data_IF_569775464289
#
_entry.id   IF_569775464289
#
_cell.length_a   1.000
_cell.length_b   1.000
_cell.length_c   1.000
_cell.angle_alpha   90.00
_cell.angle_beta   90.00
_cell.angle_gamma   90.00
#
_symmetry.space_group_name_H-M   'P 1'
#
loop_
_entity.id
_entity.type
_entity.pdbx_description
1 polymer ?
#
# COMPACT_ATOMS: atom_id res chain seq x y z
N UNK A 1 10.37 -11.83 -7.35
CA UNK A 1 9.47 -12.05 -6.41
C UNK A 1 8.09 -12.44 -7.63
N UNK A 2 7.41 -13.92 -6.87
CA UNK A 2 5.97 -14.28 -7.44
C UNK A 2 4.72 -13.43 -7.28
N UNK A 3 4.15 -12.72 -8.08
CA UNK A 3 3.18 -11.90 -8.10
C UNK A 3 1.99 -13.10 -8.52
N UNK A 4 1.94 -14.07 -9.26
CA UNK A 4 1.16 -15.06 -9.93
C UNK A 4 1.94 -16.13 -9.91
N UNK A 5 1.03 -17.09 -9.67
CA UNK A 5 1.78 -18.17 -10.29
C UNK A 5 1.94 -18.72 -11.74
N UNK A 6 3.09 -18.85 -11.75
CA UNK A 6 3.77 -18.76 -13.23
C UNK A 6 4.27 -17.19 -13.86
N UNK A 7 4.21 -16.11 -13.06
CA UNK A 7 4.63 -15.06 -13.12
C UNK A 7 5.25 -14.57 -12.24
N UNK A 8 7.21 -14.37 -12.71
CA UNK A 8 7.51 -13.82 -11.72
C UNK A 8 8.19 -11.88 -12.16
N UNK A 9 8.00 -11.39 -11.18
CA UNK A 9 8.86 -10.00 -11.62
C UNK A 9 10.43 -10.03 -11.08
N UNK A 10 11.58 -9.12 -11.31
CA UNK A 10 12.65 -8.60 -11.02
C UNK A 10 12.50 -7.58 -10.12
N UNK A 11 12.40 -7.80 -8.44
CA UNK A 11 12.18 -6.59 -7.86
C UNK A 11 13.07 -6.59 -6.67
N UNK A 12 12.78 -4.95 -6.22
CA UNK A 12 13.97 -4.42 -5.43
C UNK A 12 12.97 -4.48 -3.62
N UNK A 13 13.46 -5.53 -2.59
CA UNK A 13 12.53 -5.28 -1.48
C UNK A 13 13.33 -4.54 -0.29
N UNK A 14 12.39 -4.22 1.01
CA UNK A 14 12.53 -4.37 2.03
C UNK A 14 12.93 -5.36 3.02
N UNK A 15 13.67 -6.29 3.11
CA UNK A 15 13.55 -7.67 3.95
C UNK A 15 13.03 -8.43 3.19
N UNK A 16 13.31 -9.23 1.73
CA UNK A 16 13.53 -10.08 0.59
C UNK A 16 11.19 -9.81 0.53
N UNK A 17 10.78 -8.95 1.09
CA UNK A 17 9.17 -9.39 0.73
C UNK A 17 8.71 -7.64 0.37
N UNK A 18 7.30 -8.28 -0.77
CA UNK A 18 6.74 -6.98 -1.11
C UNK A 18 5.00 -7.49 -0.33
N UNK A 19 4.75 -5.94 -0.16
CA UNK A 19 5.25 -4.54 0.66
C UNK A 19 6.32 -5.02 1.55
N UNK A 20 7.25 -4.47 1.80
CA UNK A 20 8.20 -4.38 2.97
C UNK A 20 7.44 -4.49 4.21
N UNK A 21 8.26 -5.22 5.39
CA UNK A 21 7.42 -5.32 6.63
C UNK A 21 6.71 -4.00 6.98
N UNK A 22 5.61 -4.43 7.59
CA UNK A 22 4.56 -3.54 8.38
C UNK A 22 5.28 -2.66 9.21
N UNK A 23 5.48 -1.31 9.53
CA UNK A 23 6.41 -1.11 10.87
C UNK A 23 4.50 -0.21 11.74
N UNK A 24 4.62 -1.23 12.33
CA UNK A 24 3.55 -0.64 13.30
C UNK A 24 4.19 0.12 14.62
N UNK A 25 3.63 1.11 15.15
CA UNK A 25 4.11 2.39 16.50
C UNK A 25 2.92 2.54 17.01
N UNK A 26 3.69 3.53 18.32
CA UNK A 26 2.04 4.16 19.13
C UNK A 26 2.74 5.45 18.89
N UNK A 27 1.72 6.67 18.72
CA UNK A 27 2.27 8.08 18.44
C UNK A 27 2.61 8.85 19.52
N UNK A 28 3.87 9.01 19.81
CA UNK A 28 4.42 9.70 20.10
C UNK A 28 5.92 8.77 20.82
N UNK A 29 6.19 7.32 20.26
CA UNK A 29 7.32 6.41 19.97
C UNK A 29 8.11 7.09 19.52
N UNK A 30 9.60 6.75 20.30
CA UNK A 30 10.91 6.62 19.45
C UNK A 30 10.68 5.71 18.52
N UNK A 31 11.40 6.21 17.38
CA UNK A 31 11.44 4.96 16.41
C UNK A 31 13.06 5.40 15.37
N UNK A 32 13.52 4.06 16.25
CA UNK A 32 14.99 3.87 15.50
C UNK A 32 15.09 2.96 14.14
N UNK A 33 15.17 3.73 13.46
CA UNK A 33 15.52 2.42 11.93
C UNK A 33 16.68 2.37 11.74
N UNK A 34 17.70 1.74 11.31
CA UNK A 34 18.86 1.16 11.42
C UNK A 34 18.37 0.17 10.02
N UNK A 35 19.10 1.74 8.75
CA UNK A 35 18.79 0.90 7.06
C UNK A 35 20.25 0.00 6.77
N UNK A 36 20.60 -0.89 6.38
CA UNK A 36 21.70 -1.26 5.35
C UNK A 36 21.33 -1.20 4.04
N UNK A 37 21.92 -0.79 3.15
CA UNK A 37 21.50 -0.60 1.94
C UNK A 37 22.36 -2.29 1.07
N UNK A 38 21.83 -2.89 0.48
CA UNK A 38 22.47 -4.54 0.18
C UNK A 38 21.80 -5.03 -1.65
N UNK A 39 21.59 -3.67 -1.97
CA UNK A 39 21.21 -2.94 -3.40
C UNK A 39 22.48 -2.93 -4.07
N UNK A 40 22.46 -3.20 -5.77
CA UNK A 40 23.62 -2.59 -6.17
C UNK A 40 24.02 -1.28 -6.52
N UNK A 41 23.00 -0.70 -6.10
CA UNK A 41 23.06 0.88 -6.18
C UNK A 41 22.59 1.49 -5.12
N UNK A 42 22.90 2.75 -4.85
CA UNK A 42 22.04 3.73 -4.38
C UNK A 42 20.66 3.85 -3.63
N UNK A 43 20.23 4.09 -2.99
CA UNK A 43 18.76 4.26 -2.36
C UNK A 43 18.95 5.36 -1.28
N UNK A 44 17.81 5.52 -0.92
CA UNK A 44 17.10 6.38 1.01
C UNK A 44 15.95 5.80 1.12
N UNK A 45 15.58 6.20 2.34
CA UNK A 45 14.21 5.41 2.96
C UNK A 45 13.58 7.06 3.12
N UNK A 46 12.18 7.42 2.65
CA UNK A 46 11.32 8.26 3.24
C UNK A 46 10.16 8.13 3.39
N UNK A 47 9.86 8.53 4.61
CA UNK A 47 8.29 8.41 5.15
C UNK A 47 7.67 9.38 5.06
N UNK A 48 6.47 8.62 3.80
CA UNK A 48 5.20 9.75 3.17
C UNK A 48 4.55 9.76 4.31
N UNK A 49 4.38 10.87 4.45
CA UNK A 49 2.93 11.86 5.64
C UNK A 49 3.84 11.76 7.13
N UNK A 50 4.23 10.89 7.28
CA UNK A 50 5.39 11.16 8.92
C UNK A 50 6.11 12.57 9.09
N UNK A 51 5.71 12.94 9.95
CA UNK A 51 6.24 14.30 10.52
C UNK A 51 7.56 14.18 11.30
N UNK A 52 8.50 14.23 10.34
CA UNK A 52 10.09 14.12 10.97
C UNK A 52 11.25 15.11 10.77
N UNK A 53 11.84 14.78 11.95
CA UNK A 53 13.05 16.28 11.12
C UNK A 53 13.58 16.11 9.92
N UNK A 54 13.60 16.95 9.31
CA UNK A 54 14.66 17.73 7.88
C UNK A 54 15.57 15.82 7.57
N UNK A 55 16.74 16.24 8.95
CA UNK A 55 18.04 15.52 8.32
C UNK A 55 16.92 13.81 8.16
N UNK A 56 15.98 13.62 8.41
CA UNK A 56 15.22 12.16 8.78
C UNK A 56 14.37 12.26 7.14
N UNK A 57 14.43 12.97 6.48
CA UNK A 57 13.22 12.88 5.27
C UNK A 57 13.91 12.11 4.28
N UNK A 58 14.76 11.59 4.50
CA UNK A 58 15.50 10.71 2.89
C UNK A 58 15.14 11.34 1.32
N UNK A 59 15.20 12.46 1.51
CA UNK A 59 15.46 12.83 -0.01
C UNK A 59 16.54 13.12 -0.50
N UNK A 60 17.48 12.61 -1.26
CA UNK A 60 18.66 12.53 -2.04
C UNK A 60 19.47 13.86 -2.21
N UNK A 61 20.19 14.42 -2.03
CA UNK A 61 21.08 15.58 -2.43
C UNK A 61 20.32 17.00 -1.73
N UNK A 62 19.07 16.50 -1.09
CA UNK A 62 18.63 17.81 -0.10
C UNK A 62 18.26 17.71 1.46
N UNK A 63 18.11 16.53 1.79
CA UNK A 63 17.69 16.31 3.11
C UNK A 63 18.89 15.38 3.84
N UNK A 64 19.88 14.40 2.80
CA UNK A 64 20.68 13.58 2.78
C UNK A 64 21.82 13.24 1.75
N UNK A 65 22.75 12.43 2.09
CA UNK A 65 23.73 11.74 0.67
C UNK A 65 23.16 10.79 0.66
N UNK A 66 22.69 10.02 -0.72
CA UNK A 66 22.44 8.80 -0.88
C UNK A 66 23.05 7.42 -0.29
N UNK A 67 22.56 6.58 0.00
CA UNK A 67 22.98 5.73 1.05
C UNK A 67 23.55 4.68 -0.50
N UNK A 68 25.04 4.41 -0.15
CA UNK A 68 25.69 3.62 -0.56
C UNK A 68 25.59 1.82 -0.87
N UNK A 69 25.83 1.40 -1.76
CA UNK A 69 25.79 0.07 -1.57
C UNK A 69 26.54 0.01 -0.26
N UNK A 70 26.57 -1.27 0.71
CA UNK A 70 26.90 -1.63 1.54
C UNK A 70 27.06 -0.99 2.83
N UNK A 71 26.31 0.31 2.55
CA UNK A 71 26.56 1.70 3.99
C UNK A 71 25.39 1.14 4.73
N UNK A 72 25.36 1.70 6.04
CA UNK A 72 24.08 1.79 6.79
C UNK A 72 24.07 3.31 7.16
N UNK A 73 22.64 4.02 7.74
CA UNK A 73 22.11 4.63 7.82
C UNK A 73 20.92 4.81 9.21
N UNK A 74 20.87 5.77 9.58
CA UNK A 74 20.16 5.53 10.76
C UNK A 74 19.38 6.62 11.22
N UNK A 75 17.73 6.31 11.29
CA UNK A 75 16.57 6.93 10.90
C UNK A 75 16.16 7.16 12.03
N UNK A 76 16.36 8.57 12.91
CA UNK A 76 16.03 8.43 14.32
C UNK A 76 14.59 9.39 14.04
N UNK A 77 13.32 9.30 14.79
CA UNK A 77 12.38 10.72 14.75
C UNK A 77 11.59 9.99 15.89
N UNK A 78 10.45 10.75 16.33
CA UNK A 78 9.21 10.31 17.08
C UNK A 78 8.23 10.55 16.34
N UNK A 79 7.06 9.05 15.90
CA UNK A 79 6.08 8.91 15.66
C UNK A 79 5.21 10.02 15.77
N UNK A 80 4.50 10.67 15.01
CA UNK A 80 3.55 11.33 14.78
C UNK A 80 3.45 12.14 13.13
N UNK A 81 2.00 12.58 12.91
CA UNK A 81 0.50 11.87 13.86
C UNK A 81 0.15 10.66 13.73
N UNK A 82 -0.96 10.24 14.58
CA UNK A 82 -1.56 8.66 14.16
C UNK A 82 -1.85 8.61 12.95
N UNK A 83 -1.80 7.66 12.43
CA UNK A 83 -2.78 7.23 10.88
C UNK A 83 -1.99 6.39 9.98
N UNK A 84 -2.57 6.02 8.78
CA UNK A 84 -1.95 5.33 7.88
C UNK A 84 -1.20 5.89 6.91
N UNK A 85 0.40 5.26 6.94
CA UNK A 85 1.08 6.07 6.14
C UNK A 85 2.28 5.09 5.55
N UNK A 86 3.38 5.22 4.68
CA UNK A 86 3.96 4.96 3.68
C UNK A 86 5.61 4.95 4.05
N UNK A 87 6.23 3.79 3.73
CA UNK A 87 7.92 4.19 3.88
C UNK A 87 8.44 3.79 2.55
N UNK A 88 9.03 4.39 1.51
CA UNK A 88 9.42 3.70 0.46
C UNK A 88 10.45 4.50 0.15
N UNK A 89 11.42 4.52 -1.24
CA UNK A 89 12.29 4.64 -1.62
C UNK A 89 11.89 5.74 -1.97
N UNK A 90 13.24 6.86 -2.45
CA UNK A 90 13.65 8.23 -2.47
C UNK A 90 14.36 8.48 -3.93
N UNK A 91 15.09 7.48 -4.11
CA UNK A 91 16.24 7.72 -4.99
C UNK A 91 15.85 6.94 -6.45
N UNK A 92 15.90 7.08 -7.45
CA UNK A 92 15.35 7.29 -8.28
C UNK A 92 13.81 6.14 -8.38
N UNK A 93 13.06 7.16 -7.49
CA UNK A 93 11.77 6.78 -7.21
C UNK A 93 10.63 6.13 -7.92
N UNK A 94 10.53 6.53 -9.36
CA UNK A 94 9.98 6.16 -10.65
C UNK A 94 10.58 4.47 -10.47
N UNK A 95 11.53 4.10 -10.60
CA UNK A 95 12.08 3.00 -10.53
C UNK A 95 12.25 2.10 -9.95
N UNK A 96 12.55 2.68 -8.58
CA UNK A 96 12.78 1.93 -7.40
C UNK A 96 11.50 1.36 -6.33
N UNK A 97 10.13 2.50 -6.59
CA UNK A 97 9.41 2.44 -5.88
C UNK A 97 8.71 1.28 -6.60
N UNK A 98 8.55 1.36 -8.05
CA UNK A 98 7.96 0.45 -9.14
C UNK A 98 8.92 -1.15 -8.77
N UNK A 99 9.80 -1.13 -8.69
CA UNK A 99 10.88 -2.25 -8.41
C UNK A 99 9.95 -3.24 -7.21
N UNK A 100 9.50 -2.21 -6.05
CA UNK A 100 9.14 -3.02 -4.96
C UNK A 100 9.36 -2.51 -3.67
N UNK A 101 10.50 -1.40 -3.48
CA UNK A 101 10.80 -0.57 -2.78
C UNK A 101 10.18 0.34 -1.87
N UNK A 102 8.81 -0.38 -0.99
CA UNK A 102 7.82 0.16 -0.39
C UNK A 102 7.48 -0.68 0.88
N UNK A 103 6.67 0.27 1.76
CA UNK A 103 5.99 -0.67 3.16
C UNK A 103 4.90 0.24 3.79
N UNK A 104 4.48 -0.19 4.39
CA UNK A 104 2.93 0.45 5.05
C UNK A 104 3.49 0.70 6.54
N UNK A 105 3.57 2.14 7.07
CA UNK A 105 4.05 2.33 8.22
C UNK A 105 2.63 2.91 9.00
N UNK A 106 2.48 2.34 10.14
CA UNK A 106 1.27 2.72 10.74
C UNK A 106 1.80 3.25 12.35
N UNK A 107 1.15 4.34 12.68
CA UNK A 107 1.23 4.43 13.89
C UNK A 107 -0.20 5.06 14.50
N UNK A 108 -0.61 4.06 15.97
CA UNK A 108 -1.47 4.11 16.31
C UNK A 108 -1.81 5.15 17.26
N UNK A 109 -3.12 5.97 17.64
CA UNK A 109 -3.07 6.80 18.35
C UNK A 109 -2.60 6.60 19.71
N UNK A 110 -1.83 6.88 20.73
CA UNK A 110 -1.80 6.55 21.92
C UNK A 110 -3.12 6.61 22.98
N UNK A 111 -4.25 7.20 22.46
CA UNK A 111 -5.49 7.23 23.16
C UNK A 111 -6.51 7.06 22.16
N UNK A 112 -7.08 6.15 21.96
CA UNK A 112 -8.14 5.70 20.92
C UNK A 112 -10.03 6.38 21.28
N UNK A 113 -10.35 7.17 20.63
CA UNK A 113 -11.72 8.08 21.03
C UNK A 113 -12.50 6.86 20.56
N UNK A 114 -12.17 5.42 19.55
CA UNK A 114 -13.03 5.33 18.96
C UNK A 114 -12.85 3.40 19.27
N UNK A 115 -13.51 2.57 19.21
CA UNK A 115 -13.74 1.47 19.41
C UNK A 115 -13.10 0.99 18.43
N UNK A 116 -11.78 -0.20 18.59
CA UNK A 116 -11.00 -0.91 17.38
C UNK A 116 -11.96 -1.43 16.61
N UNK A 117 -11.62 -1.40 15.12
CA UNK A 117 -12.52 -2.35 14.07
C UNK A 117 -11.99 -4.20 14.56
N UNK A 118 -13.19 -5.05 14.55
CA UNK A 118 -12.76 -6.08 14.56
C UNK A 118 -11.88 -6.64 13.67
N UNK A 119 -11.45 -6.32 12.31
CA UNK A 119 -10.52 -6.65 11.35
C UNK A 119 -10.03 -5.17 10.96
N UNK A 120 -8.79 -5.57 10.50
CA UNK A 120 -7.78 -4.14 10.40
C UNK A 120 -6.98 -4.56 9.24
N UNK A 121 -7.14 -4.29 8.23
CA UNK A 121 -6.29 -5.08 6.85
C UNK A 121 -5.39 -3.33 5.85
N UNK A 122 -4.48 -3.70 6.15
CA UNK A 122 -3.62 -3.02 4.71
C UNK A 122 -3.47 -3.22 3.62
N UNK A 123 -3.87 -2.88 2.60
CA UNK A 123 -3.92 -2.61 1.06
C UNK A 123 -3.13 -1.89 0.08
N UNK A 124 -1.53 -2.31 -0.25
CA UNK A 124 -0.99 -1.84 -0.74
C UNK A 124 -1.33 -1.90 -2.79
N UNK A 125 -1.43 -0.92 -2.92
CA UNK A 125 -2.11 -1.34 -4.57
C UNK A 125 -0.91 -0.69 -5.56
N UNK A 126 -0.35 -1.27 -5.78
CA UNK A 126 0.80 -1.23 -7.10
C UNK A 126 0.85 -1.77 -8.29
N UNK A 127 1.33 -1.65 -9.45
CA UNK A 127 1.29 -2.39 -10.75
C UNK A 127 2.77 -2.74 -11.24
N UNK A 128 2.96 -3.85 -12.41
CA UNK A 128 4.14 -4.25 -13.10
C UNK A 128 3.65 -4.31 -14.25
N UNK A 129 5.00 -3.96 -14.94
CA UNK A 129 5.03 -4.17 -16.64
C UNK A 129 5.97 -5.82 -16.68
N UNK A 130 5.59 -6.85 -17.54
CA UNK A 130 6.21 -7.31 -17.95
C UNK A 130 6.23 -7.91 -19.25
N UNK A 131 7.46 -7.89 -19.64
CA UNK A 131 7.38 -8.45 -21.20
C UNK A 131 8.68 -9.33 -21.33
N UNK A 132 8.07 -10.70 -22.15
CA UNK A 132 9.20 -11.84 -22.41
C UNK A 132 10.20 -12.12 -21.26
N UNK A 133 9.13 -12.01 -20.00
CA UNK A 133 9.63 -12.46 -19.10
C UNK A 133 10.58 -11.40 -18.39
N UNK A 134 10.75 -10.29 -18.97
CA UNK A 134 11.60 -8.79 -18.15
C UNK A 134 10.13 -8.14 -17.45
N UNK A 135 10.67 -7.80 -16.34
CA UNK A 135 10.63 -6.68 -15.83
C UNK A 135 10.64 -5.15 -16.09
N UNK A 136 9.97 -4.39 -16.41
CA UNK A 136 10.46 -3.04 -16.39
C UNK A 136 9.16 -2.35 -15.26
N UNK A 137 9.95 -1.15 -15.44
CA UNK A 137 9.31 0.02 -14.90
C UNK A 137 8.38 0.48 -15.10
N UNK A 138 6.74 0.39 -14.87
CA UNK A 138 5.53 0.69 -15.08
C UNK A 138 4.93 2.29 -14.73
N UNK A 139 5.00 2.92 -15.86
CA UNK A 139 4.87 4.35 -16.20
C UNK A 139 3.64 4.75 -16.91
N UNK A 140 2.81 5.53 -16.39
CA UNK A 140 1.59 6.36 -17.43
C UNK A 140 1.95 7.10 -18.60
N UNK A 141 3.08 6.01 -19.66
CA UNK A 141 3.17 6.95 -20.34
C UNK A 141 3.24 5.54 -21.64
N UNK A 142 3.31 5.83 -22.64
CA UNK A 142 2.73 5.27 -24.40
C UNK A 142 3.87 4.05 -24.08
N UNK A 143 3.89 2.94 -24.24
CA UNK A 143 5.03 1.82 -24.42
C UNK A 143 5.35 1.17 -22.74
N UNK A 144 4.50 2.22 -21.68
CA UNK A 144 5.57 1.95 -20.72
C UNK A 144 4.26 1.44 -19.57
N UNK A 145 3.01 1.25 -19.93
CA UNK A 145 1.95 1.01 -19.51
C UNK A 145 1.66 -0.59 -18.66
N UNK A 146 1.27 -0.67 -17.34
CA UNK A 146 1.13 -2.03 -16.75
C UNK A 146 0.14 -3.18 -17.46
N UNK A 147 0.74 -4.36 -16.96
CA UNK A 147 0.29 -5.09 -17.45
C UNK A 147 -0.59 -6.22 -16.34
N UNK A 148 0.36 -6.10 -15.18
CA UNK A 148 -0.31 -6.96 -14.00
C UNK A 148 -0.70 -5.36 -13.39
N UNK A 149 -1.54 -5.66 -12.15
CA UNK A 149 -1.61 -5.20 -11.27
C UNK A 149 -1.98 -6.18 -10.10
N UNK A 150 -1.57 -5.24 -8.64
CA UNK A 150 -1.23 -6.03 -7.33
C UNK A 150 -2.08 -5.35 -6.34
N UNK A 151 -2.55 -6.24 -5.54
CA UNK A 151 -2.98 -5.79 -3.88
C UNK A 151 -1.87 -6.57 -3.19
N UNK A 152 -0.69 -6.00 -2.23
CA UNK A 152 0.09 -6.51 -1.37
C UNK A 152 0.99 -7.29 -2.15
N UNK A 153 1.53 -6.76 -3.76
CA UNK A 153 2.40 -7.77 -4.09
C UNK A 153 2.13 -9.30 -5.27
N UNK A 154 0.40 -8.66 -5.31
CA UNK A 154 0.21 -10.36 -5.72
C UNK A 154 -1.16 -9.91 -6.16
N UNK A 155 -1.17 -10.55 -7.70
CA UNK A 155 -2.55 -10.14 -8.67
C UNK A 155 -3.15 -11.62 -8.19
N UNK A 156 -4.38 -11.39 -8.61
CA UNK A 156 -5.81 -12.11 -8.98
C UNK A 156 -5.68 -13.06 -9.65
N UNK A 157 -6.01 -14.54 -9.06
CA UNK A 157 -6.40 -14.96 -8.50
C UNK A 157 -4.97 -15.75 -7.13
N UNK A 158 -3.82 -14.93 -7.14
CA UNK A 158 -3.26 -14.98 -5.49
C UNK A 158 -3.32 -14.56 -4.89
N UNK A 159 -4.11 -13.02 -4.76
CA UNK A 159 -4.58 -12.35 -3.77
C UNK A 159 -4.87 -12.51 -2.23
N UNK A 160 -4.66 -12.46 -1.52
CA UNK A 160 -5.51 -13.17 -0.16
C UNK A 160 -6.57 -12.59 -0.26
N UNK A 161 -7.34 -14.04 0.46
CA UNK A 161 -8.71 -13.82 0.21
C UNK A 161 -9.11 -13.57 2.14
N UNK A 162 -10.04 -11.92 2.24
CA UNK A 162 -9.83 -12.11 3.48
C UNK A 162 -11.65 -12.63 3.89
N UNK A 163 -11.04 -13.03 5.24
CA UNK A 163 -12.19 -13.82 6.39
C UNK A 163 -12.99 -13.32 7.39
N UNK A 164 -13.94 -12.92 6.64
CA UNK A 164 -14.92 -12.19 7.92
C UNK A 164 -16.38 -12.67 8.56
N UNK A 165 -16.57 -12.63 9.11
CA UNK A 165 -18.42 -12.56 9.83
C UNK A 165 -19.33 -11.42 9.79
N UNK A 166 -20.38 -11.50 9.41
CA UNK A 166 -21.52 -10.82 9.75
C UNK A 166 -21.80 -9.77 11.04
N UNK A 167 -21.48 -8.68 10.93
CA UNK A 167 -21.98 -7.98 12.10
C UNK A 167 -20.88 -7.26 12.45
N UNK A 168 -19.59 -8.12 11.81
CA UNK A 168 -17.89 -7.09 12.49
C UNK A 168 -17.62 -6.09 11.76
N UNK A 169 -17.16 -5.33 12.54
CA UNK A 169 -16.44 -3.55 12.10
C UNK A 169 -15.08 -4.28 11.36
N UNK A 170 -15.34 -4.07 9.65
CA UNK A 170 -13.51 -4.32 8.90
C UNK A 170 -13.03 -3.00 8.40
N UNK A 171 -12.45 -2.21 9.17
CA UNK A 171 -10.86 -1.81 8.23
C UNK A 171 -10.09 -2.37 6.98
N UNK A 172 -10.42 -1.18 6.43
CA UNK A 172 -9.53 -1.48 4.81
C UNK A 172 -8.62 -0.31 4.93
N UNK A 173 -7.35 -0.28 4.74
CA UNK A 173 -6.33 0.88 4.82
C UNK A 173 -5.54 0.58 3.15
N UNK A 174 -6.64 1.51 2.81
CA UNK A 174 -5.83 1.44 1.62
C UNK A 174 -4.98 2.46 0.64
N UNK A 175 -4.03 2.13 -0.07
CA UNK A 175 -2.87 2.59 -0.25
C UNK A 175 -2.33 2.59 -1.34
N UNK A 176 -2.37 3.79 -2.40
CA UNK A 176 -1.55 3.80 -3.51
C UNK A 176 -0.15 4.02 -3.78
N UNK A 177 0.24 3.08 -3.89
CA UNK A 177 1.88 3.33 -4.06
C UNK A 177 2.59 3.53 -5.49
N UNK A 178 1.99 2.84 -6.27
CA UNK A 178 2.26 2.58 -7.71
C UNK A 178 2.37 4.25 -8.22
N UNK A 179 1.87 4.53 -9.79
CA UNK A 179 1.96 5.55 -10.77
C UNK A 179 0.44 5.30 -11.34
N UNK A 180 -0.40 4.80 -10.84
CA UNK A 180 -1.74 4.64 -11.43
C UNK A 180 -2.66 5.01 -10.43
N UNK A 181 -4.11 5.72 -10.93
CA UNK A 181 -5.19 5.64 -9.99
C UNK A 181 -5.78 4.75 -10.14
N UNK A 182 -6.75 4.33 -8.88
CA UNK A 182 -7.18 2.52 -8.54
C UNK A 182 -8.48 3.12 -8.39
N UNK A 183 -9.50 3.15 -8.86
CA UNK A 183 -10.90 3.15 -8.54
C UNK A 183 -11.39 2.29 -7.69
N UNK A 184 -11.33 1.75 -6.57
CA UNK A 184 -11.97 0.82 -5.58
C UNK A 184 -12.94 0.39 -5.20
N UNK A 185 -13.68 -0.48 -5.76
CA UNK A 185 -15.24 -1.00 -5.50
C UNK A 185 -15.18 -2.00 -5.13
N UNK A 186 -16.27 -1.56 -3.88
CA UNK A 186 -16.22 -3.08 -2.74
C UNK A 186 -18.29 -3.50 -3.15
N UNK A 187 -18.22 -4.39 -3.50
CA UNK A 187 -19.28 -5.22 -3.90
C UNK A 187 -20.55 -4.97 -2.50
N UNK A 188 -21.91 -5.48 -2.31
CA UNK A 188 -22.63 -5.49 -1.24
C UNK A 188 -22.81 -4.68 -0.33
N UNK A 189 -21.65 -3.91 0.19
CA UNK A 189 -21.86 -3.22 1.36
C UNK A 189 -21.20 -1.43 1.08
N UNK A 190 -22.18 -0.72 1.47
CA UNK A 190 -21.48 0.61 1.26
C UNK A 190 -20.23 0.54 2.41
N UNK A 191 -19.09 1.16 2.31
CA UNK A 191 -18.20 1.80 3.74
C UNK A 191 -18.04 3.58 3.68
N UNK A 192 -17.68 3.62 4.41
CA UNK A 192 -17.31 5.17 5.42
C UNK A 192 -16.36 5.37 5.22
N UNK A 193 -16.00 6.55 4.74
CA UNK A 193 -14.22 6.73 4.91
C UNK A 193 -13.99 7.36 5.91
N UNK A 194 -13.19 7.43 6.74
CA UNK A 194 -12.42 7.58 8.13
C UNK A 194 -11.68 8.20 8.45
N UNK A 195 -10.77 7.98 7.46
CA UNK A 195 -9.32 8.98 7.54
C UNK A 195 -8.21 9.19 6.02
N UNK A 196 -7.99 10.07 5.72
CA UNK A 196 -7.45 10.77 4.25
C UNK A 196 -6.27 10.91 4.66
N UNK A 197 -4.84 10.66 3.82
CA UNK A 197 -3.65 10.85 4.34
C UNK A 197 -3.23 10.21 5.52
N UNK A 198 -3.96 9.76 6.55
CA UNK A 198 -3.76 9.72 7.49
C UNK A 198 -4.36 10.14 8.53
N UNK A 199 -5.09 11.11 8.21
CA UNK A 199 -5.85 12.03 8.74
C UNK A 199 -7.45 11.64 8.91
N UNK A 200 -7.76 11.64 10.42
CA UNK A 200 -8.42 11.61 10.78
C UNK A 200 -10.30 12.36 10.16
N UNK A 201 -11.15 11.45 9.37
CA UNK A 201 -12.22 12.84 8.94
C UNK A 201 -13.64 12.91 9.54
N UNK A 202 -13.79 14.07 10.58
CA UNK A 202 -14.85 14.33 11.85
C UNK A 202 -16.05 13.32 11.17
N UNK A 203 -16.61 13.00 12.02
CA UNK A 203 -17.96 12.21 11.65
C UNK A 203 -18.94 12.92 10.99
N UNK A 204 -19.32 14.17 11.22
CA UNK A 204 -20.13 14.45 10.73
C UNK A 204 -19.71 15.03 8.75
N UNK A 205 -18.47 14.72 8.40
CA UNK A 205 -17.82 14.66 7.01
C UNK A 205 -17.21 13.58 6.58
N UNK A 206 -17.54 12.50 7.55
CA UNK A 206 -17.66 11.45 6.37
C UNK A 206 -18.68 10.80 5.77
N UNK A 207 -18.01 10.64 4.53
CA UNK A 207 -19.08 9.87 3.49
C UNK A 207 -18.87 8.44 3.10
N UNK A 208 -20.31 8.08 3.03
CA UNK A 208 -20.87 6.71 2.43
C UNK A 208 -20.44 6.17 1.27
N UNK A 209 -19.79 5.24 0.60
CA UNK A 209 -19.53 5.47 -0.58
C UNK A 209 -19.69 3.73 -0.91
N UNK A 210 -19.79 3.26 -2.33
CA UNK A 210 -18.95 2.14 -2.85
C UNK A 210 -18.11 1.75 -3.43
N UNK A 211 -17.48 3.17 -4.41
CA UNK A 211 -16.31 3.01 -4.96
C UNK A 211 -15.53 4.44 -4.65
N UNK A 212 -14.23 4.58 -4.25
CA UNK A 212 -13.15 5.26 -3.52
C UNK A 212 -12.03 5.55 -4.42
N UNK A 213 -11.52 6.75 -5.61
CA UNK A 213 -10.49 6.65 -6.26
C UNK A 213 -9.09 6.94 -5.29
N UNK A 214 -8.27 6.17 -5.15
CA UNK A 214 -6.81 6.03 -4.17
C UNK A 214 -5.93 6.52 -6.03
N UNK A 215 -5.45 7.70 -5.62
CA UNK A 215 -4.26 7.99 -6.33
C UNK A 215 -3.01 7.89 -5.56
N UNK A 216 -2.01 7.44 -6.82
CA UNK A 216 -0.69 7.85 -6.21
C UNK A 216 0.20 8.69 -5.25
N UNK A 217 0.69 8.04 -3.83
CA UNK A 217 0.95 8.66 -2.70
C UNK A 217 -0.19 8.58 -1.96
N UNK A 218 -2.22 8.88 -2.08
CA UNK A 218 -2.94 8.80 -1.12
C UNK A 218 -3.01 7.09 -0.26
N UNK A 219 -4.02 7.60 0.73
CA UNK A 219 -4.02 6.95 1.72
C UNK A 219 -5.59 7.36 1.87
N UNK A 220 -5.90 5.80 2.56
CA UNK A 220 -7.40 6.50 2.45
C UNK A 220 -8.09 4.98 4.09
N UNK A 221 -8.46 5.57 5.27
CA UNK A 221 -8.87 4.26 5.61
C UNK A 221 -10.67 4.34 5.58
N UNK A 222 -11.23 2.96 4.88
CA UNK A 222 -12.29 2.65 5.25
C UNK A 222 -13.15 1.73 5.86
N UNK A 223 -13.96 2.00 6.61
CA UNK A 223 -14.79 1.02 7.28
C UNK A 223 -16.01 0.26 6.50
N UNK A 224 -16.24 -0.71 6.61
CA UNK A 224 -17.89 -1.49 6.86
C UNK A 224 -17.38 -2.73 7.53
N UNK A 225 -19.50 -2.94 7.53
CA UNK A 225 -20.21 -4.05 8.25
C UNK A 225 -20.68 -5.14 7.55
N UNK A 226 -20.51 -6.40 7.27
CA UNK A 226 -21.06 -7.24 6.08
C UNK A 226 -22.36 -7.63 6.65
N UNK A 227 -23.42 -7.44 6.16
CA UNK A 227 -24.52 -8.11 6.88
C UNK A 227 -25.66 -9.00 5.74
N UNK A 228 -24.55 -9.61 5.00
CA UNK A 228 -24.84 -10.88 4.07
C UNK A 228 -23.60 -12.11 4.19
N UNK A 229 -24.09 -13.01 4.29
CA UNK A 229 -23.19 -14.05 4.06
C UNK A 229 -22.81 -14.68 2.61
N UNK A 230 -21.23 -14.81 2.19
CA UNK A 230 -21.39 -15.00 0.82
C UNK A 230 -19.89 -14.79 0.72
N UNK A 231 -19.34 -14.33 -0.89
CA UNK A 231 -18.27 -14.40 -1.66
C UNK A 231 -18.76 -12.45 -1.94
N UNK A 232 -18.04 -11.93 -1.67
CA UNK A 232 -17.79 -10.50 -2.38
C UNK A 232 -16.68 -9.87 -3.06
N UNK A 233 -16.81 -9.47 -3.88
CA UNK A 233 -15.41 -8.68 -4.69
C UNK A 233 -15.23 -7.46 -3.98
N UNK A 234 -13.64 -7.20 -4.26
CA UNK A 234 -13.44 -5.79 -3.60
C UNK A 234 -12.29 -5.70 -4.80
N UNK A 235 -12.62 -4.70 -6.21
CA UNK A 235 -11.69 -4.63 -7.19
C UNK A 235 -11.46 -3.26 -7.70
N UNK A 236 -10.44 -2.83 -8.43
CA UNK A 236 -10.77 -1.94 -9.16
C UNK A 236 -11.66 -1.45 -10.36
N UNK A 237 -12.27 -0.46 -10.53
CA UNK A 237 -13.50 -0.33 -11.69
C UNK A 237 -12.48 0.18 -12.45
N UNK A 238 -10.90 0.63 -13.27
CA UNK A 238 -10.79 0.43 -14.15
C UNK A 238 -10.21 -0.35 -15.18
N UNK A 239 -11.35 -1.57 -16.04
CA UNK A 239 -11.51 -2.58 -16.43
C UNK A 239 -10.53 -3.38 -16.88
N UNK A 240 -9.49 -2.91 -17.63
CA UNK A 240 -8.39 -3.64 -17.73
C UNK A 240 -7.42 -3.87 -16.79
N UNK A 241 -7.15 -3.37 -15.29
CA UNK A 241 -6.82 -3.37 -13.98
C UNK A 241 -6.83 -4.56 -13.08
N UNK A 242 -8.15 -5.72 -13.91
CA UNK A 242 -8.91 -6.45 -13.09
C UNK A 242 -8.09 -7.62 -14.48
N UNK A 243 -7.28 -7.64 -15.40
CA UNK A 243 -6.22 -8.57 -15.96
C UNK A 243 -5.09 -8.61 -15.47
N UNK A 244 -4.65 -10.07 -15.85
CA UNK A 244 -3.07 -10.14 -16.21
C UNK A 244 -2.85 -10.56 -17.45
N UNK A 245 -2.09 -9.50 -17.59
CA UNK A 245 -2.04 -9.61 -19.11
C UNK A 245 -2.76 -9.57 -20.65
N UNK A 246 -3.40 -8.66 -20.21
CA UNK A 246 -5.41 -8.82 -20.46
C UNK A 246 -6.52 -10.26 -20.74
N UNK A 247 -5.46 -10.85 -19.35
CA UNK A 247 -6.89 -12.04 -19.51
C UNK A 247 -7.50 -11.84 -18.56
N UNK A 248 -8.63 -11.77 -18.58
CA UNK A 248 -9.89 -11.72 -17.11
C UNK A 248 -10.37 -12.72 -16.58
N UNK A 249 -10.29 -13.47 -15.78
CA UNK A 249 -10.41 -12.15 -14.33
C UNK A 249 -8.58 -12.27 -13.83
N UNK A 250 -8.41 -10.79 -13.27
CA UNK A 250 -7.04 -10.89 -12.65
C UNK A 250 -6.64 -9.40 -11.79
N UNK A 251 -5.86 -9.10 -11.82
CA UNK A 251 -5.06 -7.92 -11.52
C UNK A 251 -5.47 -7.59 -9.93
N UNK A 252 -5.91 -6.47 -9.75
CA UNK A 252 -6.32 -5.59 -8.41
C UNK A 252 -8.26 -5.95 -8.64
N UNK A 253 -7.92 -7.29 -7.82
CA UNK A 253 -9.61 -8.10 -7.23
C UNK A 253 -8.78 -8.97 -5.62
N UNK A 254 -9.94 -8.84 -5.25
CA UNK A 254 -9.63 -9.75 -3.85
C UNK A 254 -11.09 -9.91 -3.98
N UNK A 255 -10.96 -11.41 -3.11
CA UNK A 255 -12.56 -11.94 -2.48
C UNK A 255 -12.25 -11.65 -0.82
N UNK A 256 -13.95 -11.56 -0.54
CA UNK A 256 -14.03 -11.21 0.85
C UNK A 256 -15.11 -12.29 0.97
N UNK A 257 -15.11 -13.01 1.93
CA UNK A 257 -16.01 -14.45 2.32
C UNK A 257 -16.54 -13.80 3.68
N UNK A 258 -17.18 -13.75 3.88
CA UNK A 258 -18.51 -13.67 5.01
C UNK A 258 -19.32 -14.73 5.25
N UNK A 259 -18.50 -14.78 6.54
CA UNK A 259 -19.43 -16.20 7.15
C UNK A 259 -20.65 -15.84 8.15
N UNK A 260 -21.62 -16.04 8.42
CA UNK A 260 -22.59 -16.25 9.31
C UNK A 260 -21.86 -15.74 10.90
#
# INVERSE_FOLDING_TARGET
>A
WPILDGVLVTAMTYNGTIPGPMIKVTEGDRVKVVFTNQLEEPTTIHWHGVEVPNAMDGVPGITQAPIQPGETFTYEFVAKPAGTFIYHSHYESDRQVSAGLYGPFIIEPRASQRPEPDVDVTLMLSEWLVRDGVTYPAMPMSGMEPNYFTINGKAYPATETLHVKVGQTVRLRLIGIGQFIHPMHLHGFPFKVMAIDGHPVPETAQQTMDTLSVAPGQRFDIEFTPTEPGQWMFHCHILHHTTNDNVDPGGLMMIIEVTP
#
